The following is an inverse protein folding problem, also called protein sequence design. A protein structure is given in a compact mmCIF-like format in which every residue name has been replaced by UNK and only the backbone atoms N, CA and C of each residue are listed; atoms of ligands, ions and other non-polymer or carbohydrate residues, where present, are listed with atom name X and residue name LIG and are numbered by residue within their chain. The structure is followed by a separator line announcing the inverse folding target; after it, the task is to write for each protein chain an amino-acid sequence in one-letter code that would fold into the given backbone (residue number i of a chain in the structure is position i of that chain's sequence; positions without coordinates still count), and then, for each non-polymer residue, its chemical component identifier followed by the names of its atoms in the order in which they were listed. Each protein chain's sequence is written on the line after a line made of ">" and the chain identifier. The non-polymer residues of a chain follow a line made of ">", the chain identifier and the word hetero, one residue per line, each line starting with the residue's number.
data_IF_750753967567
#
_entry.id   IF_750753967567
#
_cell.length_a   1.000
_cell.length_b   1.000
_cell.length_c   1.000
_cell.angle_alpha   90.00
_cell.angle_beta   90.00
_cell.angle_gamma   90.00
#
_symmetry.space_group_name_H-M   'P 1'
#
loop_
_entity.id
_entity.type
_entity.pdbx_description
1 polymer ?
#
# COMPACT_ATOMS: atom_id res chain seq x y z
N UNK A 1 15.17 -2.45 -29.97
CA UNK A 1 14.32 -1.64 -29.75
C UNK A 1 13.92 -1.53 -28.55
N UNK A 2 13.82 -0.29 -27.61
CA UNK A 2 13.86 0.03 -26.31
C UNK A 2 12.47 0.69 -26.11
N UNK A 3 11.65 -0.57 -25.67
CA UNK A 3 10.15 0.34 -25.43
C UNK A 3 10.03 1.50 -24.41
N UNK A 4 10.63 2.68 -24.61
CA UNK A 4 10.16 4.04 -23.15
C UNK A 4 8.69 3.38 -22.77
N UNK A 5 8.64 2.86 -21.77
CA UNK A 5 7.85 2.70 -20.22
C UNK A 5 7.08 3.81 -20.15
N UNK A 6 6.41 4.80 -21.17
CA UNK A 6 5.56 5.56 -20.75
C UNK A 6 4.35 5.67 -19.80
N UNK A 7 4.20 6.69 -18.83
CA UNK A 7 3.08 6.81 -18.16
C UNK A 7 1.83 7.06 -19.47
N UNK A 8 0.83 5.70 -18.73
CA UNK A 8 -0.77 5.91 -19.22
C UNK A 8 -0.82 7.12 -19.50
N UNK A 9 -1.37 7.49 -20.68
CA UNK A 9 -2.29 8.93 -21.05
C UNK A 9 -2.87 9.43 -19.90
N UNK A 10 -3.42 10.29 -19.40
CA UNK A 10 -4.24 10.52 -18.64
C UNK A 10 -3.96 10.57 -17.19
N UNK A 11 -3.13 10.00 -16.48
CA UNK A 11 -2.56 9.75 -15.50
C UNK A 11 -1.18 10.59 -15.10
N UNK A 12 -1.21 11.00 -14.11
CA UNK A 12 0.35 12.09 -13.21
C UNK A 12 0.36 11.01 -12.11
N UNK A 13 1.56 10.55 -12.31
CA UNK A 13 2.29 9.54 -11.33
C UNK A 13 3.39 10.17 -10.48
N UNK A 14 3.55 10.28 -9.55
CA UNK A 14 4.78 10.50 -8.29
C UNK A 14 5.06 9.43 -7.72
N UNK A 15 6.65 9.18 -7.68
CA UNK A 15 7.13 8.14 -7.05
C UNK A 15 7.60 8.56 -6.03
N UNK A 16 7.86 7.97 -4.39
CA UNK A 16 8.79 8.42 -3.66
C UNK A 16 10.22 7.63 -3.87
N UNK A 17 10.89 8.54 -3.66
CA UNK A 17 12.39 8.33 -4.00
C UNK A 17 13.54 8.69 -2.65
N UNK A 18 13.99 7.82 -2.03
CA UNK A 18 14.64 8.21 -0.56
C UNK A 18 16.19 8.55 -1.27
N UNK A 19 16.89 8.38 -2.38
CA UNK A 19 18.22 9.18 -3.15
C UNK A 19 17.50 9.98 -4.20
N UNK A 20 18.55 10.74 -4.88
CA UNK A 20 18.96 11.97 -5.52
C UNK A 20 19.12 10.92 -6.93
N UNK A 21 19.85 10.00 -7.34
CA UNK A 21 20.48 9.33 -8.07
C UNK A 21 18.96 8.33 -8.69
N UNK A 22 18.03 7.82 -7.52
CA UNK A 22 17.28 7.32 -7.80
C UNK A 22 15.90 7.92 -8.69
N UNK A 23 15.86 9.25 -8.86
CA UNK A 23 14.84 10.16 -9.50
C UNK A 23 14.74 10.32 -10.57
N UNK A 24 16.31 10.15 -11.23
CA UNK A 24 16.98 10.78 -12.67
C UNK A 24 15.52 9.10 -13.58
N UNK A 25 15.77 8.17 -12.99
CA UNK A 25 14.92 7.02 -13.77
C UNK A 25 13.55 7.27 -13.47
N UNK A 26 12.83 7.73 -12.18
CA UNK A 26 11.44 8.07 -11.84
C UNK A 26 11.00 9.41 -12.85
N UNK A 27 12.31 10.51 -13.08
CA UNK A 27 11.93 11.19 -14.15
C UNK A 27 11.89 10.81 -15.89
N UNK A 28 12.83 9.84 -16.17
CA UNK A 28 12.78 8.88 -17.52
C UNK A 28 11.57 8.23 -17.87
N UNK A 29 11.22 7.63 -16.45
CA UNK A 29 9.80 6.95 -16.78
C UNK A 29 8.47 7.88 -16.87
N UNK A 30 8.64 9.39 -17.51
CA UNK A 30 7.53 10.37 -17.42
C UNK A 30 6.38 10.44 -15.93
N UNK A 31 7.36 9.57 -15.01
CA UNK A 31 6.81 10.28 -13.43
C UNK A 31 7.36 11.32 -13.10
N UNK A 32 7.00 12.03 -11.97
CA UNK A 32 7.49 12.90 -10.98
C UNK A 32 7.52 12.13 -9.94
N UNK A 33 9.27 12.72 -9.80
CA UNK A 33 10.10 11.66 -8.10
C UNK A 33 9.89 12.87 -6.78
N UNK A 34 9.63 12.34 -5.92
CA UNK A 34 9.21 12.73 -5.00
C UNK A 34 10.46 12.67 -3.57
N UNK A 35 11.49 13.54 -3.32
CA UNK A 35 12.58 13.11 -2.98
C UNK A 35 11.83 12.90 -0.90
N UNK A 36 11.99 11.89 -0.26
CA UNK A 36 11.91 11.39 1.24
C UNK A 36 11.82 10.03 1.26
N UNK A 37 11.87 9.94 2.23
CA UNK A 37 11.64 8.35 3.35
C UNK A 37 10.42 8.37 3.85
N UNK A 38 10.50 6.70 4.13
CA UNK A 38 9.42 6.00 5.01
C UNK A 38 8.90 6.97 6.13
N UNK A 39 9.33 7.86 7.12
CA UNK A 39 9.92 8.78 8.10
C UNK A 39 9.06 9.64 7.82
N UNK A 40 8.55 10.31 6.35
CA UNK A 40 8.12 11.67 6.40
C UNK A 40 7.01 11.75 6.20
N UNK A 41 6.31 11.59 7.06
CA UNK A 41 4.84 11.33 7.45
C UNK A 41 3.94 12.31 6.86
N UNK A 42 4.31 13.76 7.22
CA UNK A 42 3.59 14.56 6.46
C UNK A 42 3.50 14.84 4.85
N UNK A 43 4.67 14.55 4.34
CA UNK A 43 5.10 14.45 3.17
C UNK A 43 4.30 13.18 2.64
N UNK A 44 4.34 12.23 2.81
CA UNK A 44 3.60 10.91 2.43
C UNK A 44 2.41 11.22 2.46
N UNK A 45 1.64 11.92 3.69
CA UNK A 45 0.15 11.80 4.27
C UNK A 45 -0.50 12.74 2.68
N UNK A 46 0.68 14.27 2.89
CA UNK A 46 0.07 15.11 1.68
C UNK A 46 0.15 14.76 0.28
N UNK A 47 0.99 14.10 -0.24
CA UNK A 47 0.99 12.96 -2.03
C UNK A 47 -0.16 12.15 -1.62
N UNK A 48 -0.34 11.15 -1.01
CA UNK A 48 -1.62 10.53 -0.99
C UNK A 48 -3.30 10.94 -0.58
N UNK A 49 -3.33 12.81 0.02
CA UNK A 49 -4.26 13.24 -0.11
C UNK A 49 -4.74 13.16 -1.42
N UNK A 50 -3.91 13.73 -2.23
CA UNK A 50 -4.10 14.55 -3.66
C UNK A 50 -4.18 13.25 -4.57
N UNK A 51 -3.59 12.28 -4.63
CA UNK A 51 -4.01 11.05 -5.16
C UNK A 51 -5.05 10.38 -5.18
N UNK A 52 -5.66 9.74 -6.99
CA UNK A 52 -6.39 8.82 -6.60
C UNK A 52 -6.30 7.50 -6.36
N UNK A 53 -5.26 6.87 -6.63
CA UNK A 53 -4.70 5.75 -6.28
C UNK A 53 -3.18 5.67 -5.95
N UNK A 54 -2.99 4.87 -4.79
CA UNK A 54 -2.23 4.59 -3.98
C UNK A 54 -1.20 3.21 -4.25
N UNK A 55 0.16 2.82 -4.63
CA UNK A 55 0.56 1.91 -4.51
C UNK A 55 1.79 2.23 -3.49
N UNK A 56 1.36 1.24 -2.24
CA UNK A 56 2.46 1.52 -1.17
C UNK A 56 3.05 -0.43 -1.20
N UNK A 57 4.38 0.10 -1.55
CA UNK A 57 5.37 -1.49 -2.25
C UNK A 57 6.58 -1.29 -1.59
N UNK A 58 6.70 -0.57 -0.91
CA UNK A 58 8.34 -0.28 -0.31
C UNK A 58 8.59 -1.42 0.94
N UNK A 59 7.66 -1.68 1.59
CA UNK A 59 7.84 -2.84 2.60
C UNK A 59 6.66 -2.96 3.37
N UNK A 60 6.33 -4.12 3.93
CA UNK A 60 5.01 -4.09 4.95
C UNK A 60 5.22 -3.93 5.85
N UNK A 61 6.69 -3.75 6.63
CA UNK A 61 7.32 -3.96 8.18
C UNK A 61 7.42 -2.34 8.89
N UNK A 62 6.59 -1.42 8.08
CA UNK A 62 6.50 0.12 8.65
C UNK A 62 5.57 0.59 8.32
N UNK A 63 5.19 0.55 9.76
CA UNK A 63 3.54 1.06 10.23
C UNK A 63 3.93 2.21 10.16
N UNK A 64 5.02 3.11 10.56
CA UNK A 64 4.64 4.35 10.51
C UNK A 64 4.16 5.42 9.27
N UNK A 65 4.68 4.48 8.04
CA UNK A 65 4.39 4.96 6.77
C UNK A 65 2.90 4.16 6.33
N UNK A 66 2.67 3.50 6.74
CA UNK A 66 1.08 2.94 6.32
C UNK A 66 0.16 3.82 7.23
N UNK A 67 1.00 4.38 8.50
CA UNK A 67 -0.21 4.96 9.26
C UNK A 67 -0.53 6.92 8.39
N UNK A 68 0.45 7.13 8.01
CA UNK A 68 0.88 7.89 6.98
C UNK A 68 0.00 7.97 6.00
N UNK A 69 -0.08 6.57 5.10
CA UNK A 69 -1.03 6.88 3.65
C UNK A 69 -2.93 6.93 4.41
N UNK A 70 -2.82 5.88 5.19
CA UNK A 70 -4.00 5.95 6.40
C UNK A 70 -4.59 7.43 6.13
N UNK A 71 -3.68 8.86 7.03
CA UNK A 71 -4.40 9.85 7.56
C UNK A 71 -4.36 10.55 6.21
N UNK A 72 -3.55 10.36 5.00
CA UNK A 72 -3.52 10.69 3.61
C UNK A 72 -5.41 10.46 3.51
N UNK A 73 -5.72 9.60 2.97
CA UNK A 73 -6.67 8.81 2.40
C UNK A 73 -7.78 9.45 3.96
N UNK A 74 -7.48 9.30 4.79
CA UNK A 74 -8.74 9.95 5.66
C UNK A 74 -9.13 11.76 5.34
N UNK A 75 -7.73 12.52 5.43
CA UNK A 75 -8.02 14.06 4.85
C UNK A 75 -8.89 13.89 3.36
N UNK A 76 -8.31 12.84 2.75
CA UNK A 76 -8.73 13.20 0.99
C UNK A 76 -10.40 12.40 1.45
N UNK A 77 -11.06 11.94 1.75
CA UNK A 77 -12.15 11.45 1.89
C UNK A 77 -12.98 12.42 3.04
N UNK A 78 -12.50 13.05 3.70
CA UNK A 78 -13.38 14.52 4.21
C UNK A 78 -13.32 15.23 3.14
N UNK A 79 -12.33 15.62 2.20
CA UNK A 79 -13.11 16.52 0.81
C UNK A 79 -13.63 15.54 0.15
N UNK A 80 -14.41 14.60 0.00
CA UNK A 80 -15.32 13.67 -0.74
C UNK A 80 -14.09 12.82 -1.94
N UNK A 81 -12.97 12.89 -1.91
CA UNK A 81 -12.11 12.10 -2.26
C UNK A 81 -12.18 10.61 -2.44
N UNK A 82 -12.44 9.85 -3.50
CA UNK A 82 -12.40 8.59 -3.55
C UNK A 82 -10.93 7.88 -3.73
N UNK A 83 -10.38 6.72 -3.05
CA UNK A 83 -8.96 6.22 -2.60
C UNK A 83 -8.95 4.98 -2.79
N UNK A 84 -8.17 4.53 -4.03
CA UNK A 84 -8.27 2.95 -3.82
C UNK A 84 -6.46 2.92 -3.47
N UNK A 85 -6.57 2.13 -2.55
CA UNK A 85 -5.14 1.69 -1.98
C UNK A 85 -4.89 0.33 -1.94
N UNK A 86 -3.55 0.06 -2.72
CA UNK A 86 -3.04 -1.16 -2.48
C UNK A 86 -1.63 -1.06 -1.99
N UNK A 87 -1.99 -1.88 -0.89
CA UNK A 87 -0.68 -2.50 -0.57
C UNK A 87 0.17 -3.80 -0.27
N UNK A 88 1.21 -4.21 -0.41
CA UNK A 88 1.70 -5.30 -0.35
C UNK A 88 2.31 -5.59 0.39
N UNK A 89 1.84 -6.55 1.13
CA UNK A 89 2.11 -7.56 2.89
C UNK A 89 2.79 -8.69 2.40
N UNK A 90 2.82 -9.04 1.56
CA UNK A 90 3.03 -10.92 1.18
C UNK A 90 2.55 -11.74 1.60
N UNK A 91 2.97 -13.14 1.70
CA UNK A 91 1.84 -14.27 1.94
C UNK A 91 2.63 -15.05 2.65
N UNK A 92 3.91 -14.87 3.85
CA UNK A 92 4.60 -15.78 4.55
C UNK A 92 3.66 -15.75 5.80
N UNK A 93 2.96 -14.87 5.89
CA UNK A 93 1.78 -15.49 6.85
C UNK A 93 0.99 -16.24 7.11
N UNK A 94 0.82 -16.94 5.46
CA UNK A 94 0.23 -18.03 5.37
C UNK A 94 0.79 -19.44 5.26
N UNK A 95 1.94 -19.59 5.71
CA UNK A 95 3.19 -20.38 5.44
C UNK A 95 2.90 -21.78 6.80
N UNK A 96 2.48 -22.82 6.05
CA UNK A 96 2.66 -24.18 6.87
C UNK A 96 3.73 -25.00 7.73
N UNK A 97 5.04 -23.70 7.04
CA UNK A 97 6.34 -24.40 7.63
C UNK A 97 6.71 -25.99 7.31
N UNK A 98 6.12 -26.02 6.13
CA UNK A 98 6.25 -27.40 5.68
C UNK A 98 7.91 -27.70 5.16
N UNK A 99 8.48 -26.42 5.05
CA UNK A 99 9.89 -26.54 4.88
C UNK A 99 10.62 -28.15 3.74
N UNK A 100 8.95 -27.88 2.46
CA UNK A 100 9.86 -29.05 1.38
C UNK A 100 8.99 -30.85 2.02
N UNK A 101 9.10 -31.02 3.14
CA UNK A 101 8.71 -32.41 3.80
C UNK A 101 7.12 -32.50 3.78
N UNK A 102 6.32 -31.72 3.40
CA UNK A 102 4.79 -32.08 2.83
C UNK A 102 3.95 -31.14 2.00
N UNK A 103 2.87 -31.84 1.31
CA UNK A 103 2.07 -30.98 0.69
C UNK A 103 0.89 -30.36 1.48
N UNK A 104 0.49 -29.01 1.63
CA UNK A 104 -0.36 -28.69 2.38
C UNK A 104 -1.74 -28.90 1.85
N UNK A 105 -2.73 -29.20 2.32
CA UNK A 105 -3.82 -29.18 1.75
C UNK A 105 -5.30 -28.05 1.71
N UNK A 106 -4.87 -27.12 2.94
CA UNK A 106 -5.25 -25.83 2.87
C UNK A 106 -4.83 -24.95 1.65
N UNK A 107 -6.04 -24.50 0.99
CA UNK A 107 -6.11 -23.58 -0.10
C UNK A 107 -6.98 -22.05 0.50
N UNK A 108 -6.24 -21.08 0.13
CA UNK A 108 -6.47 -19.63 0.07
C UNK A 108 -6.76 -18.96 -1.05
N UNK A 109 -7.85 -18.33 -1.14
CA UNK A 109 -8.97 -17.31 -1.77
C UNK A 109 -8.43 -16.39 -2.12
N UNK A 110 -8.34 -15.22 -2.80
CA UNK A 110 -8.33 -13.91 -3.13
C UNK A 110 -9.47 -12.84 -2.79
N UNK A 111 -10.45 -13.71 -3.42
CA UNK A 111 -11.67 -13.22 -2.83
C UNK A 111 -12.16 -14.09 -1.51
N UNK A 112 -12.07 -14.55 -1.00
CA UNK A 112 -12.41 -14.53 0.45
C UNK A 112 -11.52 -13.79 1.45
N UNK A 113 -11.88 -12.76 2.34
CA UNK A 113 -10.49 -12.19 2.74
C UNK A 113 -10.59 -12.67 4.37
N UNK A 114 -11.99 -13.31 5.02
CA UNK A 114 -12.12 -14.54 5.82
C UNK A 114 -10.94 -15.36 6.23
N UNK A 115 -10.53 -15.97 5.26
CA UNK A 115 -9.37 -16.88 4.86
C UNK A 115 -7.87 -15.99 5.53
N UNK A 116 -7.71 -14.68 5.15
CA UNK A 116 -6.38 -14.06 5.43
C UNK A 116 -6.60 -13.32 6.86
N UNK A 117 -8.03 -12.94 7.01
CA UNK A 117 -7.96 -12.57 8.45
C UNK A 117 -8.46 -13.12 9.45
N UNK A 118 -7.99 -14.59 9.60
CA UNK A 118 -8.40 -15.32 10.69
C UNK A 118 -6.61 -15.86 11.02
N UNK A 119 -5.95 -14.80 10.74
CA UNK A 119 -4.41 -14.90 11.02
C UNK A 119 -4.22 -14.21 12.23
N UNK A 120 -3.43 -15.12 13.51
CA UNK A 120 -3.68 -14.48 14.51
C UNK A 120 -2.88 -13.12 14.62
N UNK A 121 -3.18 -11.71 15.39
CA UNK A 121 -3.24 -10.52 15.45
C UNK A 121 -1.49 -10.90 15.97
N UNK A 122 -0.83 -11.46 16.76
CA UNK A 122 0.73 -11.59 16.49
C UNK A 122 1.40 -12.20 15.75
N UNK A 123 0.55 -12.64 14.84
CA UNK A 123 1.79 -12.80 13.41
C UNK A 123 2.18 -11.45 12.94
N UNK A 124 3.39 -11.75 12.19
CA UNK A 124 4.02 -10.90 10.98
C UNK A 124 3.61 -10.23 9.93
N UNK A 125 3.61 -8.98 10.62
CA UNK A 125 2.91 -7.59 9.82
C UNK A 125 1.46 -7.34 9.93
N UNK A 126 0.85 -8.40 10.74
CA UNK A 126 -0.34 -8.41 11.43
C UNK A 126 -0.72 -7.22 11.96
N UNK A 127 0.27 -6.18 12.68
CA UNK A 127 -0.20 -5.00 13.03
C UNK A 127 -0.58 -3.73 11.74
N UNK A 128 0.39 -4.27 10.90
CA UNK A 128 -0.11 -3.12 9.63
C UNK A 128 -1.25 -3.67 9.27
N UNK A 129 -1.91 -4.80 8.83
CA UNK A 129 -2.88 -4.95 8.10
C UNK A 129 -4.23 -5.02 8.80
N UNK A 130 -3.89 -5.17 10.38
CA UNK A 130 -5.30 -4.58 11.26
C UNK A 130 -5.47 -3.17 11.33
N UNK A 131 -4.32 -2.25 11.39
CA UNK A 131 -4.33 -0.42 10.90
C UNK A 131 -5.50 -0.43 9.65
N UNK A 132 -4.35 -1.23 8.49
CA UNK A 132 -5.37 -0.74 7.60
C UNK A 132 -6.91 -1.17 7.34
N UNK A 133 -7.66 -2.90 7.94
CA UNK A 133 -8.29 -3.48 8.05
C UNK A 133 -9.21 -2.07 8.45
N UNK A 134 -9.31 -1.84 9.96
CA UNK A 134 -9.52 -0.70 10.94
C UNK A 134 -9.99 0.52 10.30
N UNK A 135 -8.87 0.97 9.55
CA UNK A 135 -9.20 1.96 8.34
C UNK A 135 -10.30 1.95 7.16
N UNK A 136 -10.09 1.26 6.40
CA UNK A 136 -11.45 0.39 5.88
C UNK A 136 -12.66 0.58 6.83
N UNK A 137 -13.53 -0.11 7.81
CA UNK A 137 -14.19 0.01 8.82
C UNK A 137 -14.34 1.51 8.81
N UNK A 138 -13.55 2.05 9.12
CA UNK A 138 -14.12 3.49 9.59
C UNK A 138 -14.41 4.43 8.75
N UNK A 139 -13.85 4.34 7.25
CA UNK A 139 -13.95 5.00 5.93
C UNK A 139 -15.37 4.55 5.25
N UNK A 140 -15.82 3.07 5.19
CA UNK A 140 -16.75 2.02 4.79
C UNK A 140 -18.41 3.14 5.99
N UNK A 141 -17.79 3.06 7.16
CA UNK A 141 -19.49 3.38 8.13
C UNK A 141 -19.86 5.17 7.46
N UNK A 142 -18.52 5.75 7.28
CA UNK A 142 -18.68 6.99 6.80
C UNK A 142 -19.46 7.53 5.24
N UNK A 143 -19.58 6.08 4.50
CA UNK A 143 -20.12 6.35 2.90
C UNK A 143 -21.80 5.53 3.51
N UNK A 144 -22.08 5.09 4.36
CA UNK A 144 -23.50 4.80 4.88
C UNK A 144 -24.66 5.48 5.62
N UNK A 145 -23.39 6.67 5.81
CA UNK A 145 -24.47 8.00 6.69
C UNK A 145 -24.47 8.51 5.88
#
# INVERSE_FOLDING_TARGET
>A
MTTNKKVPKGYQITGLVRRQSHAEGITSSGAAPVLGDLNNSSLISHHVQQSGIIFHTATADHLPSVLAVLDGIKAGAQEGKETIFIHTSGTSVLEDRAMGAFKSNKIYHDNDPIEIDSAADSAPNREIDLAIIKARKELEGRRRS
#
